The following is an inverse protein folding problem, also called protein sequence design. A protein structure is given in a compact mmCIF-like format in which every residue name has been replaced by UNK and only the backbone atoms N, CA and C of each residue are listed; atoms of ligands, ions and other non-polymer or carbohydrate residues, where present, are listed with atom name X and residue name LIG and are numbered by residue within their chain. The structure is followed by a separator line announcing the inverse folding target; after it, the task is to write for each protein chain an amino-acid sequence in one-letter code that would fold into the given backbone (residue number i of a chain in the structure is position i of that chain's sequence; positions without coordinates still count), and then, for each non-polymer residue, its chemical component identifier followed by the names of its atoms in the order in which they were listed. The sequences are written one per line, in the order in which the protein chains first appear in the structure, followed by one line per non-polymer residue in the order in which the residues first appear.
data_IF_242273247966
#
_entry.id   IF_242273247966
#
_cell.length_a   1.000
_cell.length_b   1.000
_cell.length_c   1.000
_cell.angle_alpha   90.00
_cell.angle_beta   90.00
_cell.angle_gamma   90.00
#
_symmetry.space_group_name_H-M   'P 1'
#
loop_
_entity.id
_entity.type
_entity.pdbx_description
1 polymer ?
#
# COMPACT_ATOMS: atom_id res chain seq x y z
N UNK A 1 32.12 5.90 22.32
CA UNK A 1 32.24 4.80 21.48
C UNK A 1 31.30 3.90 21.02
N UNK A 2 29.94 3.55 21.96
CA UNK A 2 28.63 3.16 21.33
C UNK A 2 27.66 4.03 20.82
N UNK A 3 27.83 5.48 20.41
CA UNK A 3 27.13 6.69 19.98
C UNK A 3 27.88 6.88 18.37
N UNK A 4 29.64 6.42 18.22
CA UNK A 4 29.77 6.36 17.02
C UNK A 4 29.58 4.98 15.86
N UNK A 5 29.55 3.54 16.49
CA UNK A 5 28.99 2.84 16.05
C UNK A 5 27.76 2.83 15.61
N UNK A 6 26.60 3.62 16.31
CA UNK A 6 25.37 3.73 15.92
C UNK A 6 25.29 4.62 14.57
N UNK A 7 25.87 6.36 14.76
CA UNK A 7 26.17 6.52 13.44
C UNK A 7 26.45 6.15 12.37
N UNK A 8 27.34 5.19 12.39
CA UNK A 8 27.99 4.28 11.41
C UNK A 8 27.16 3.33 10.92
N UNK A 9 26.43 2.99 11.72
CA UNK A 9 25.24 1.94 11.56
C UNK A 9 24.15 2.59 10.70
N UNK A 10 23.61 3.69 11.03
CA UNK A 10 22.38 4.53 10.57
C UNK A 10 23.11 5.35 8.91
N UNK A 11 24.59 5.60 8.77
CA UNK A 11 25.20 6.49 7.78
C UNK A 11 24.64 4.73 6.83
N UNK A 12 25.06 4.42 6.83
CA UNK A 12 25.50 2.91 6.14
C UNK A 12 24.23 2.21 5.28
N UNK A 13 22.82 2.23 6.65
CA UNK A 13 21.49 2.15 5.99
C UNK A 13 20.94 3.59 5.60
N UNK A 14 21.64 4.50 5.13
CA UNK A 14 21.11 5.49 4.50
C UNK A 14 22.04 5.09 2.93
N UNK A 15 22.92 4.82 2.76
CA UNK A 15 23.60 4.67 1.84
C UNK A 15 23.29 3.22 1.26
N UNK A 16 22.87 2.31 1.86
CA UNK A 16 22.04 1.39 1.17
C UNK A 16 20.98 1.76 0.52
N UNK A 17 19.81 2.45 1.42
CA UNK A 17 18.59 2.93 0.94
C UNK A 17 18.91 3.95 -0.31
N UNK A 18 19.33 4.70 -0.79
CA UNK A 18 20.04 5.62 -1.98
C UNK A 18 20.40 4.58 -2.76
N UNK A 19 21.36 3.88 -2.56
CA UNK A 19 21.24 2.83 -3.65
C UNK A 19 20.81 1.70 -3.98
N UNK A 20 19.43 1.52 -3.19
CA UNK A 20 18.54 0.97 -3.94
C UNK A 20 17.70 1.40 -4.43
N UNK A 21 17.47 2.63 -4.30
CA UNK A 21 16.55 3.97 -4.60
C UNK A 21 17.33 4.24 -5.92
N UNK A 22 18.55 4.11 -6.26
CA UNK A 22 19.46 4.84 -7.58
C UNK A 22 18.94 3.73 -8.65
N UNK A 23 19.75 1.96 -7.85
CA UNK A 23 19.03 0.95 -8.35
C UNK A 23 17.40 1.44 -9.64
N UNK A 24 16.86 1.62 -8.92
CA UNK A 24 14.97 1.60 -8.75
C UNK A 24 15.11 2.87 -9.66
N UNK A 25 15.14 3.60 -9.95
CA UNK A 25 15.37 5.07 -10.60
C UNK A 25 15.72 4.29 -12.15
N UNK A 26 17.08 3.50 -12.18
CA UNK A 26 16.82 2.63 -13.28
C UNK A 26 16.02 2.47 -14.14
N UNK A 27 15.07 1.73 -13.34
CA UNK A 27 13.90 0.97 -13.80
C UNK A 27 12.97 1.96 -14.54
N UNK A 28 13.20 3.24 -13.74
CA UNK A 28 11.99 4.56 -14.66
C UNK A 28 12.50 5.34 -15.24
N UNK A 29 13.99 5.45 -15.65
CA UNK A 29 14.96 6.49 -16.49
C UNK A 29 16.02 5.89 -17.17
N UNK A 30 16.21 4.34 -17.03
CA UNK A 30 16.64 3.55 -17.96
C UNK A 30 15.88 3.59 -19.06
N UNK A 31 16.04 3.90 -20.38
CA UNK A 31 15.35 3.46 -21.63
C UNK A 31 16.47 2.90 -22.38
N UNK A 32 16.30 1.65 -22.37
CA UNK A 32 16.92 0.64 -23.67
C UNK A 32 15.94 0.31 -24.44
N UNK A 33 16.10 0.67 -25.88
CA UNK A 33 14.96 0.59 -26.94
C UNK A 33 15.06 -1.20 -27.50
N UNK A 34 14.31 -1.97 -26.91
CA UNK A 34 14.21 -3.40 -26.75
C UNK A 34 12.89 -3.55 -28.06
N UNK A 35 13.14 -4.10 -29.44
CA UNK A 35 12.72 -4.75 -30.10
C UNK A 35 11.99 -6.50 -29.50
N UNK A 36 10.73 -6.50 -29.80
CA UNK A 36 10.86 -8.04 -29.26
C UNK A 36 9.50 -8.61 -30.77
N UNK A 37 9.13 -9.92 -30.65
CA UNK A 37 8.19 -10.24 -32.12
C UNK A 37 7.51 -9.78 -31.20
N UNK A 38 6.93 -9.61 -29.96
CA UNK A 38 5.53 -9.26 -29.67
C UNK A 38 5.29 -7.88 -30.24
N UNK A 39 6.23 -6.93 -30.71
CA UNK A 39 5.93 -5.32 -31.27
C UNK A 39 5.12 -5.30 -32.24
N UNK A 40 5.74 -6.06 -33.08
CA UNK A 40 4.87 -6.49 -34.88
C UNK A 40 3.54 -7.02 -34.95
N UNK A 41 3.08 -7.51 -33.59
CA UNK A 41 2.01 -8.09 -33.42
C UNK A 41 0.80 -7.40 -33.07
N UNK A 42 -0.43 -7.80 -33.81
CA UNK A 42 -1.92 -6.96 -33.57
C UNK A 42 -2.62 -6.97 -32.73
N UNK A 43 -3.00 -5.95 -31.88
CA UNK A 43 -3.64 -6.14 -30.83
C UNK A 43 -5.17 -5.02 -31.20
N UNK A 44 -6.13 -5.31 -30.86
CA UNK A 44 -7.38 -4.72 -31.43
C UNK A 44 -8.43 -4.00 -30.22
N UNK A 45 -8.90 -3.04 -29.95
CA UNK A 45 -10.62 -3.10 -28.69
C UNK A 45 -11.80 -3.84 -29.93
N UNK A 46 -12.12 -4.83 -29.17
CA UNK A 46 -13.15 -5.33 -29.69
C UNK A 46 -14.94 -4.78 -29.42
N UNK A 47 -15.56 -4.23 -29.65
CA UNK A 47 -17.05 -3.48 -29.75
C UNK A 47 -17.92 -4.96 -29.36
N UNK A 48 -18.58 -5.42 -28.85
CA UNK A 48 -19.72 -6.44 -28.51
C UNK A 48 -20.59 -6.46 -29.84
N UNK A 49 -20.68 -7.31 -30.55
CA UNK A 49 -22.15 -7.08 -31.58
C UNK A 49 -23.13 -7.34 -30.95
N UNK A 50 -23.77 -7.88 -29.94
CA UNK A 50 -24.85 -8.15 -29.24
C UNK A 50 -24.64 -7.86 -27.74
N UNK A 51 -25.32 -7.17 -26.84
CA UNK A 51 -24.91 -7.26 -25.07
C UNK A 51 -26.40 -7.59 -25.16
N UNK A 52 -26.47 -9.20 -24.48
CA UNK A 52 -28.04 -9.50 -23.55
C UNK A 52 -27.76 -9.46 -22.33
N UNK A 53 -29.27 -9.03 -21.78
CA UNK A 53 -29.08 -9.13 -20.17
C UNK A 53 -30.09 -10.76 -19.85
N UNK A 54 -29.35 -11.33 -19.50
CA UNK A 54 -30.19 -12.82 -19.23
C UNK A 54 -31.00 -13.32 -18.21
N UNK A 55 -30.68 -12.43 -17.20
CA UNK A 55 -31.31 -11.85 -15.80
C UNK A 55 -30.37 -12.70 -14.95
N UNK A 56 -30.37 -12.75 -13.39
CA UNK A 56 -30.33 -12.82 -12.25
C UNK A 56 -28.59 -12.27 -12.37
N UNK A 57 -28.52 -11.00 -12.50
CA UNK A 57 -27.10 -10.03 -13.06
C UNK A 57 -26.34 -11.12 -13.72
N UNK A 58 -26.63 -11.80 -14.85
CA UNK A 58 -26.33 -12.45 -16.21
C UNK A 58 -26.00 -11.41 -17.39
N UNK A 59 -24.81 -11.20 -17.85
CA UNK A 59 -24.49 -10.28 -19.07
C UNK A 59 -23.85 -11.50 -19.87
N UNK A 60 -24.36 -11.62 -21.45
CA UNK A 60 -23.72 -12.30 -21.95
C UNK A 60 -23.41 -11.36 -23.67
N UNK A 61 -22.32 -11.19 -23.49
CA UNK A 61 -21.75 -10.59 -25.15
C UNK A 61 -21.22 -11.81 -26.01
N UNK A 62 -22.13 -11.19 -27.05
CA UNK A 62 -21.29 -11.88 -28.31
C UNK A 62 -20.40 -11.06 -28.86
N UNK A 63 -19.44 -11.70 -29.62
CA UNK A 63 -18.33 -11.14 -29.79
C UNK A 63 -17.46 -11.76 -31.67
N UNK A 64 -17.77 -10.93 -32.38
CA UNK A 64 -17.21 -11.78 -33.83
C UNK A 64 -16.16 -11.18 -34.25
N UNK A 65 -15.28 -12.17 -34.21
CA UNK A 65 -13.89 -12.15 -34.45
C UNK A 65 -13.79 -11.51 -36.44
N UNK A 66 -12.43 -11.28 -36.58
CA UNK A 66 -12.19 -11.60 -37.98
C UNK A 66 -11.37 -12.88 -38.22
N UNK A 67 -11.86 -13.53 -39.22
CA UNK A 67 -11.58 -14.47 -39.54
C UNK A 67 -9.67 -14.86 -39.56
N UNK A 68 -8.69 -13.73 -39.65
CA UNK A 68 -7.45 -13.73 -39.71
C UNK A 68 -6.70 -14.07 -38.04
N UNK A 69 -7.45 -15.25 -37.63
CA UNK A 69 -6.86 -15.77 -37.07
C UNK A 69 -5.54 -16.43 -37.01
N UNK A 70 -4.27 -15.75 -36.60
CA UNK A 70 -2.96 -16.93 -36.46
C UNK A 70 -2.88 -17.35 -35.74
N UNK A 71 -2.19 -18.35 -34.87
CA UNK A 71 -1.82 -19.08 -34.19
C UNK A 71 -1.09 -18.39 -33.52
N UNK A 72 -2.05 -18.79 -31.54
CA UNK A 72 -1.55 -17.61 -30.28
C UNK A 72 -2.44 -16.70 -30.22
N UNK A 73 -3.96 -16.54 -30.97
CA UNK A 73 -4.83 -15.35 -30.32
C UNK A 73 -5.47 -15.69 -29.67
N UNK A 74 -5.54 -14.55 -28.54
CA UNK A 74 -6.45 -14.60 -26.90
C UNK A 74 -7.50 -12.84 -27.32
N UNK A 75 -8.15 -13.57 -26.58
CA UNK A 75 -9.48 -12.33 -26.34
C UNK A 75 -8.98 -11.84 -24.66
N UNK A 76 -8.96 -10.43 -23.95
CA UNK A 76 -8.38 -10.20 -23.24
C UNK A 76 -9.93 -9.37 -22.75
N UNK A 77 -9.62 -9.22 -20.82
CA UNK A 77 -10.76 -9.00 -20.90
C UNK A 77 -10.88 -8.64 -18.95
N UNK A 78 -11.22 -7.52 -18.11
CA UNK A 78 -10.99 -7.50 -16.81
C UNK A 78 -12.49 -7.99 -16.38
N UNK A 79 -12.73 -8.68 -15.38
CA UNK A 79 -14.15 -9.00 -14.47
C UNK A 79 -13.83 -8.82 -13.03
N UNK A 80 -14.73 -8.24 -12.16
CA UNK A 80 -14.91 -8.07 -11.09
C UNK A 80 -15.94 -8.61 -10.27
N UNK A 81 -15.26 -10.09 -9.10
CA UNK A 81 -16.21 -10.07 -8.27
C UNK A 81 -17.46 -11.14 -8.94
N UNK A 82 -17.20 -11.83 -10.53
CA UNK A 82 -18.06 -12.22 -11.26
C UNK A 82 -17.45 -13.76 -12.02
N UNK A 83 -18.58 -14.66 -12.07
CA UNK A 83 -18.07 -15.84 -12.72
C UNK A 83 -18.22 -15.42 -13.96
N UNK A 84 -17.37 -16.39 -14.71
CA UNK A 84 -17.26 -16.18 -16.30
C UNK A 84 -16.92 -17.45 -17.24
N UNK A 85 -18.10 -17.51 -18.14
CA UNK A 85 -17.62 -18.89 -18.99
C UNK A 85 -17.78 -18.22 -20.40
N UNK A 86 -16.39 -18.76 -21.32
CA UNK A 86 -16.32 -17.99 -22.79
C UNK A 86 -16.31 -19.54 -23.59
N UNK A 87 -17.12 -18.96 -24.61
CA UNK A 87 -17.85 -20.09 -25.77
C UNK A 87 -17.02 -19.85 -27.06
N UNK A 88 -16.61 -20.89 -27.81
CA UNK A 88 -16.23 -20.51 -29.22
C UNK A 88 -17.26 -21.64 -29.97
N UNK A 89 -17.40 -20.65 -30.88
CA UNK A 89 -18.65 -21.67 -31.46
C UNK A 89 -19.34 -22.72 -30.76
N UNK A 90 -20.03 -22.26 -29.84
CA UNK A 90 -20.80 -22.88 -28.59
C UNK A 90 -19.59 -24.15 -27.69
N UNK A 91 -18.85 -24.45 -27.74
CA UNK A 91 -18.18 -25.18 -26.90
C UNK A 91 -16.98 -24.16 -25.97
N UNK A 92 -17.53 -24.41 -24.33
CA UNK A 92 -17.03 -23.86 -23.18
C UNK A 92 -15.36 -23.89 -23.40
N UNK A 93 -14.55 -23.38 -23.57
CA UNK A 93 -13.08 -23.05 -23.91
C UNK A 93 -12.84 -22.44 -22.19
N UNK A 94 -13.07 -21.37 -21.44
CA UNK A 94 -12.95 -21.26 -20.48
C UNK A 94 -13.74 -20.69 -19.59
N UNK A 95 -13.12 -21.09 -17.86
CA UNK A 95 -14.71 -21.12 -17.00
C UNK A 95 -13.82 -20.08 -15.70
N UNK A 96 -14.47 -19.53 -14.75
CA UNK A 96 -14.20 -19.41 -13.69
C UNK A 96 -15.24 -19.42 -12.86
N UNK A 97 -16.01 -20.17 -11.93
CA UNK A 97 -16.87 -20.20 -11.13
C UNK A 97 -16.78 -19.85 -9.31
N UNK A 98 -17.91 -19.22 -9.14
CA UNK A 98 -17.85 -18.75 -7.57
C UNK A 98 -17.39 -20.44 -7.02
N UNK A 99 -16.94 -20.61 -5.78
CA UNK A 99 -17.21 -22.02 -5.04
C UNK A 99 -16.87 -20.93 -3.51
N UNK A 100 -18.34 -21.47 -2.77
CA UNK A 100 -18.63 -21.17 -1.52
C UNK A 100 -17.26 -21.56 -0.60
N UNK A 101 -16.61 -21.15 0.19
CA UNK A 101 -15.64 -21.75 1.11
C UNK A 101 -15.82 -20.66 2.56
N UNK A 102 -14.46 -20.99 3.17
CA UNK A 102 -14.40 -20.13 4.54
C UNK A 102 -13.99 -19.18 3.93
N UNK A 103 -13.00 -18.86 2.75
CA UNK A 103 -12.44 -17.52 2.21
C UNK A 103 -14.00 -16.56 1.35
N UNK A 104 -15.39 -16.89 1.79
CA UNK A 104 -16.12 -16.50 0.74
C UNK A 104 -16.83 -16.98 -0.45
N UNK A 105 -17.41 -16.20 -1.60
CA UNK A 105 -18.17 -16.41 -2.81
C UNK A 105 -17.27 -16.28 -3.88
N UNK A 106 -16.68 -14.86 -3.74
CA UNK A 106 -15.79 -14.04 -4.39
C UNK A 106 -15.27 -15.01 -5.55
N UNK A 107 -15.03 -14.45 -6.76
CA UNK A 107 -14.15 -15.09 -7.61
C UNK A 107 -12.99 -13.73 -7.80
N UNK A 108 -12.86 -12.79 -7.29
CA UNK A 108 -12.04 -11.79 -7.31
C UNK A 108 -12.12 -11.06 -8.32
N UNK A 109 -10.91 -9.97 -8.81
CA UNK A 109 -10.49 -9.37 -10.09
C UNK A 109 -9.75 -10.38 -11.15
N UNK A 110 -10.62 -10.82 -12.05
CA UNK A 110 -9.82 -11.46 -13.23
C UNK A 110 -9.44 -10.58 -14.29
N UNK A 111 -8.30 -10.71 -14.39
CA UNK A 111 -6.98 -10.49 -16.01
C UNK A 111 -7.18 -11.62 -16.51
N UNK A 112 -8.51 -11.79 -17.39
CA UNK A 112 -8.73 -13.09 -18.20
C UNK A 112 -7.67 -13.04 -19.96
N UNK A 113 -6.93 -14.12 -19.95
CA UNK A 113 -6.16 -13.84 -21.02
C UNK A 113 -6.62 -15.34 -21.43
N UNK A 114 -7.75 -15.79 -23.03
CA UNK A 114 -8.38 -16.66 -23.57
C UNK A 114 -8.11 -16.72 -24.33
N UNK A 115 -7.05 -18.14 -25.12
CA UNK A 115 -6.73 -18.50 -26.15
C UNK A 115 -7.64 -18.81 -26.71
N UNK A 116 -8.01 -18.04 -28.24
CA UNK A 116 -9.01 -18.46 -28.76
C UNK A 116 -8.69 -19.42 -30.00
N UNK A 117 -9.21 -20.98 -30.13
CA UNK A 117 -9.20 -21.79 -31.27
C UNK A 117 -8.98 -21.54 -32.58
N UNK A 118 -7.96 -21.67 -33.29
CA UNK A 118 -8.17 -21.30 -34.96
C UNK A 118 -9.43 -21.09 -35.48
N UNK A 119 -9.62 -20.33 -36.71
CA UNK A 119 -10.77 -20.64 -37.04
C UNK A 119 -12.38 -20.13 -36.34
N UNK A 120 -12.15 -19.64 -35.08
CA UNK A 120 -12.96 -19.23 -34.66
C UNK A 120 -13.66 -17.91 -35.02
N UNK A 121 -15.22 -17.99 -35.36
CA UNK A 121 -15.65 -16.65 -35.76
C UNK A 121 -16.34 -16.04 -34.66
N UNK A 122 -17.26 -16.88 -33.78
CA UNK A 122 -18.20 -16.05 -32.76
C UNK A 122 -17.82 -16.79 -31.65
N UNK A 123 -17.63 -15.61 -31.00
CA UNK A 123 -17.32 -15.71 -29.31
C UNK A 123 -18.13 -15.52 -28.50
N UNK A 124 -19.23 -16.06 -27.56
CA UNK A 124 -19.25 -15.79 -26.66
C UNK A 124 -19.11 -15.67 -25.23
N UNK A 125 -18.93 -14.33 -24.01
CA UNK A 125 -18.63 -14.21 -23.11
C UNK A 125 -19.90 -13.80 -22.19
N UNK A 126 -19.97 -14.96 -21.10
CA UNK A 126 -20.86 -14.66 -20.15
C UNK A 126 -20.45 -14.25 -18.93
N UNK A 127 -21.22 -13.20 -18.21
CA UNK A 127 -20.73 -12.78 -16.72
C UNK A 127 -21.71 -13.17 -16.30
N UNK A 128 -21.20 -13.39 -14.55
CA UNK A 128 -22.46 -13.67 -13.90
C UNK A 128 -22.24 -12.83 -12.61
N UNK A 129 -22.76 -11.95 -12.26
CA UNK A 129 -22.86 -11.26 -10.79
C UNK A 129 -22.56 -12.12 -9.27
N UNK A 130 -21.43 -12.32 -8.74
CA UNK A 130 -21.24 -13.27 -7.39
C UNK A 130 -21.97 -12.66 -6.43
N UNK A 131 -22.52 -11.23 -6.35
CA UNK A 131 -23.13 -10.43 -5.57
C UNK A 131 -24.66 -9.95 -5.81
N UNK A 132 -25.20 -9.89 -5.73
CA UNK A 132 -26.66 -9.24 -5.72
C UNK A 132 -27.08 -7.41 -5.99
N UNK A 133 -27.58 -7.21 -6.69
CA UNK A 133 -27.75 -5.91 -6.94
C UNK A 133 -26.68 -5.00 -6.75
N UNK A 134 -25.50 -5.63 -7.86
CA UNK A 134 -24.71 -4.54 -8.58
C UNK A 134 -24.45 -4.75 -9.98
N UNK A 135 -24.88 -3.15 -10.42
CA UNK A 135 -25.15 -3.14 -11.82
C UNK A 135 -23.96 -3.37 -13.08
N UNK A 136 -24.50 -4.28 -13.46
CA UNK A 136 -23.32 -4.77 -14.23
C UNK A 136 -22.75 -3.72 -15.13
N UNK A 137 -20.94 -3.59 -15.23
CA UNK A 137 -20.35 -2.65 -15.86
C UNK A 137 -20.13 -2.82 -17.28
N UNK A 138 -20.40 -1.88 -17.89
CA UNK A 138 -19.58 -2.19 -19.48
C UNK A 138 -18.21 -3.06 -19.14
N UNK A 139 -18.26 -4.03 -19.94
CA UNK A 139 -16.66 -4.85 -20.43
C UNK A 139 -16.01 -4.41 -21.18
N UNK A 140 -14.73 -3.87 -21.52
CA UNK A 140 -13.89 -3.72 -22.71
C UNK A 140 -13.36 -5.10 -23.23
N UNK A 141 -13.45 -5.58 -24.50
CA UNK A 141 -12.80 -6.46 -24.56
C UNK A 141 -11.86 -5.99 -25.79
N UNK A 142 -10.60 -6.78 -26.06
CA UNK A 142 -9.37 -6.68 -26.58
C UNK A 142 -8.62 -8.22 -26.98
N UNK A 143 -8.55 -7.64 -28.30
CA UNK A 143 -8.17 -9.12 -29.29
C UNK A 143 -6.75 -8.87 -29.85
N UNK A 144 -6.20 -10.23 -29.77
CA UNK A 144 -4.72 -9.88 -29.97
C UNK A 144 -4.19 -11.28 -30.28
N UNK A 145 -2.92 -11.28 -30.49
CA UNK A 145 -1.76 -11.89 -29.94
C UNK A 145 -1.20 -11.97 -28.55
N UNK A 146 -1.55 -13.37 -27.77
CA UNK A 146 -1.16 -13.41 -26.47
C UNK A 146 0.08 -12.81 -25.84
N UNK A 147 1.35 -13.07 -26.49
CA UNK A 147 2.61 -12.24 -25.61
C UNK A 147 2.43 -10.45 -25.80
N UNK A 148 1.67 -10.42 -26.99
CA UNK A 148 1.77 -8.82 -27.23
C UNK A 148 0.87 -8.10 -26.33
N UNK A 149 -0.07 -8.52 -26.01
CA UNK A 149 -1.53 -8.98 -24.63
C UNK A 149 -0.51 -8.82 -23.45
N UNK A 150 0.09 -9.99 -23.17
CA UNK A 150 0.80 -9.74 -21.60
C UNK A 150 2.15 -8.67 -21.40
N UNK A 151 2.58 -8.43 -22.76
CA UNK A 151 3.26 -7.55 -22.55
C UNK A 151 3.30 -5.93 -22.25
N UNK A 152 1.81 -5.52 -23.08
CA UNK A 152 1.11 -4.37 -22.81
C UNK A 152 0.87 -4.41 -21.27
N UNK A 153 0.03 -5.51 -20.67
CA UNK A 153 -0.53 -5.46 -19.46
C UNK A 153 0.66 -5.28 -18.16
N UNK A 154 1.49 -5.98 -18.45
CA UNK A 154 3.02 -5.78 -17.75
C UNK A 154 3.94 -4.19 -17.76
N UNK A 155 3.73 -3.76 -19.28
CA UNK A 155 4.32 -3.05 -18.97
C UNK A 155 3.01 -1.73 -18.51
N UNK A 156 2.12 -1.58 -18.70
CA UNK A 156 0.97 -0.65 -18.21
C UNK A 156 1.01 -0.09 -16.63
N UNK A 157 1.46 -1.37 -15.92
CA UNK A 157 1.57 -1.87 -14.52
C UNK A 157 2.62 -1.61 -14.13
N UNK A 158 4.10 -1.80 -14.52
CA UNK A 158 5.06 -1.67 -14.17
C UNK A 158 5.78 0.07 -13.06
N UNK A 159 4.85 0.78 -13.73
CA UNK A 159 5.35 2.11 -13.03
C UNK A 159 4.28 2.15 -11.48
N UNK A 160 3.09 1.92 -11.77
CA UNK A 160 2.67 1.49 -10.56
C UNK A 160 3.23 0.69 -9.63
N UNK A 161 3.43 -0.67 -9.90
CA UNK A 161 4.16 -1.49 -9.23
C UNK A 161 5.55 -1.07 -8.82
N UNK A 162 6.29 0.09 -9.35
CA UNK A 162 7.92 0.03 -8.65
C UNK A 162 7.39 1.65 -8.04
N UNK A 163 6.71 1.89 -8.00
CA UNK A 163 5.64 3.52 -6.95
C UNK A 163 5.89 1.87 -5.59
N UNK A 164 4.34 1.28 -5.72
CA UNK A 164 4.51 0.44 -4.97
C UNK A 164 5.30 -0.45 -4.25
N UNK A 165 6.43 -0.52 -4.36
CA UNK A 165 7.92 -1.18 -3.91
C UNK A 165 8.35 0.00 -3.56
N UNK A 166 8.59 1.05 -3.93
CA UNK A 166 9.48 1.87 -3.04
C UNK A 166 9.10 2.41 -1.75
N UNK A 167 7.39 2.12 -2.19
CA UNK A 167 6.39 2.75 -0.54
C UNK A 167 7.05 1.38 0.36
N UNK A 168 7.10 0.27 -0.06
CA UNK A 168 7.08 -0.81 0.85
C UNK A 168 8.85 -0.89 1.34
N UNK A 169 9.60 -0.43 0.50
CA UNK A 169 11.19 0.06 0.84
C UNK A 169 11.54 1.15 1.37
N UNK A 170 10.61 2.17 1.79
CA UNK A 170 11.11 3.34 2.89
C UNK A 170 10.09 2.92 3.99
N UNK A 171 9.02 1.91 4.08
CA UNK A 171 8.52 0.98 5.37
C UNK A 171 9.73 0.40 5.74
N UNK A 172 10.25 -0.54 5.06
CA UNK A 172 11.07 -1.35 5.43
C UNK A 172 12.79 -0.67 6.14
N UNK A 173 13.00 0.14 5.71
CA UNK A 173 14.05 1.31 6.11
C UNK A 173 13.42 1.91 7.26
N UNK A 174 12.24 2.67 7.52
CA UNK A 174 11.33 3.09 8.90
C UNK A 174 11.60 2.12 10.28
N UNK A 175 11.28 0.55 9.62
CA UNK A 175 11.62 -0.59 11.07
C UNK A 175 12.89 -0.60 11.04
N UNK A 176 14.03 -1.06 9.88
CA UNK A 176 14.71 -0.91 10.49
C UNK A 176 16.19 0.32 11.17
N UNK A 177 15.54 1.55 11.06
CA UNK A 177 15.88 2.14 11.79
C UNK A 177 15.17 2.53 13.20
N UNK A 178 14.29 1.87 13.68
CA UNK A 178 13.50 1.74 14.63
C UNK A 178 14.12 0.54 15.74
N UNK A 179 14.75 -0.91 14.78
CA UNK A 179 15.38 -1.81 15.47
C UNK A 179 17.06 -1.36 15.67
N UNK A 180 17.48 -0.04 15.10
CA UNK A 180 18.91 0.01 15.37
C UNK A 180 18.93 1.53 16.40
N UNK A 181 17.76 2.01 16.53
CA UNK A 181 17.84 3.16 17.56
C UNK A 181 16.80 2.72 18.83
N UNK A 182 17.93 3.16 19.87
CA UNK A 182 17.19 2.96 21.44
C UNK A 182 15.64 3.03 21.28
N UNK A 183 15.32 1.62 21.69
CA UNK A 183 13.67 1.60 21.98
C UNK A 183 12.96 2.32 23.05
N UNK A 184 14.04 3.43 23.90
CA UNK A 184 13.40 3.63 24.72
C UNK A 184 12.59 5.32 24.36
N UNK A 185 12.78 5.78 23.30
CA UNK A 185 12.57 6.81 23.14
C UNK A 185 11.30 6.76 22.09
N UNK A 186 10.50 7.64 22.27
CA UNK A 186 8.77 7.88 21.93
C UNK A 186 8.73 8.04 20.56
N UNK A 187 9.99 9.12 20.17
CA UNK A 187 9.86 8.93 18.09
C UNK A 187 10.29 8.10 17.24
N UNK A 188 11.22 6.80 18.14
CA UNK A 188 11.64 5.47 18.10
C UNK A 188 10.52 4.88 17.08
N UNK A 189 9.34 4.77 18.28
CA UNK A 189 7.85 3.70 17.76
C UNK A 189 7.44 4.85 16.64
N UNK A 190 7.18 5.77 16.53
CA UNK A 190 6.59 6.84 15.31
C UNK A 190 7.30 6.16 14.30
N UNK A 191 8.73 5.56 14.05
CA UNK A 191 9.29 4.55 13.07
C UNK A 191 8.61 3.62 12.96
N UNK A 192 8.66 2.48 13.91
CA UNK A 192 7.66 1.50 13.56
C UNK A 192 6.19 1.47 13.04
N UNK A 193 5.86 2.10 13.71
CA UNK A 193 4.15 2.76 13.02
C UNK A 193 4.20 2.82 11.80
N UNK A 194 4.64 4.08 11.20
CA UNK A 194 4.69 4.70 9.85
C UNK A 194 5.28 3.45 9.44
N UNK A 195 6.33 2.55 9.79
CA UNK A 195 6.97 1.44 8.94
C UNK A 195 6.21 0.40 8.64
N UNK A 196 5.20 0.05 9.82
CA UNK A 196 4.18 -0.70 9.33
C UNK A 196 3.38 -0.29 8.48
N UNK A 197 2.59 0.66 9.00
CA UNK A 197 1.56 1.33 7.62
C UNK A 197 1.89 1.89 6.58
N UNK A 198 2.98 1.70 5.66
CA UNK A 198 4.09 1.84 4.42
C UNK A 198 4.04 0.71 3.86
N UNK A 199 4.21 -0.14 4.68
CA UNK A 199 4.61 -1.92 4.08
C UNK A 199 3.52 -2.37 3.29
N UNK A 200 2.12 -2.18 4.70
CA UNK A 200 0.67 -2.65 4.51
C UNK A 200 0.02 -2.06 3.20
N UNK A 201 0.27 0.00 3.01
CA UNK A 201 -0.67 0.28 2.13
C UNK A 201 0.30 0.65 1.14
N UNK A 202 1.51 -0.49 1.01
CA UNK A 202 2.50 -0.28 -0.14
C UNK A 202 2.34 -1.96 -0.72
N UNK A 203 1.95 -2.59 -0.02
CA UNK A 203 1.45 -4.87 -0.30
C UNK A 203 0.20 -3.75 -1.03
N UNK A 204 -0.76 -3.86 -0.73
CA UNK A 204 -2.09 -3.20 -0.72
C UNK A 204 -2.32 -2.55 -2.06
N UNK A 205 -1.17 -1.83 -2.19
CA UNK A 205 -1.16 -0.75 -3.47
C UNK A 205 -0.51 -1.81 -4.86
N UNK A 206 0.45 -2.45 -4.48
CA UNK A 206 1.18 -3.58 -5.06
C UNK A 206 0.05 -4.41 -6.04
N UNK A 207 -0.56 -5.12 -5.11
CA UNK A 207 -2.01 -6.29 -5.05
C UNK A 207 -2.92 -5.68 -6.02
N UNK A 208 -3.37 -4.43 -6.13
CA UNK A 208 -4.45 -3.72 -7.26
C UNK A 208 -3.40 -3.70 -8.67
N UNK A 209 -2.03 -3.59 -8.31
CA UNK A 209 -1.54 -4.03 -10.14
C UNK A 209 -1.65 -4.94 -10.71
N UNK A 210 -2.04 -5.11 -12.01
CA UNK A 210 -2.09 -5.89 -12.87
C UNK A 210 -0.88 -7.37 -12.63
N UNK A 211 0.22 -6.74 -12.81
CA UNK A 211 1.58 -7.32 -12.25
C UNK A 211 1.43 -8.52 -11.26
N UNK A 212 0.47 -8.12 -10.04
CA UNK A 212 -0.19 -9.10 -9.49
C UNK A 212 -0.45 -10.15 -9.23
N UNK A 213 -1.37 -10.64 -10.72
CA UNK A 213 -1.58 -12.12 -11.54
C UNK A 213 -0.38 -12.82 -11.40
N UNK A 214 1.08 -11.88 -11.62
CA UNK A 214 2.26 -12.94 -11.72
C UNK A 214 2.64 -13.56 -10.51
N UNK A 215 2.36 -12.55 -9.02
CA UNK A 215 2.88 -13.07 -7.77
C UNK A 215 2.22 -14.19 -7.18
N UNK A 216 0.19 -13.55 -7.54
CA UNK A 216 -1.09 -14.45 -6.43
C UNK A 216 -1.32 -14.85 -7.56
N UNK A 217 -1.79 -16.50 -8.18
CA UNK A 217 -2.30 -16.83 -9.33
C UNK A 217 -3.80 -16.86 -9.10
N UNK A 218 -4.23 -17.05 -7.47
CA UNK A 218 -5.26 -17.55 -7.01
C UNK A 218 -6.09 -15.98 -6.25
N UNK A 219 -6.82 -15.46 -7.77
CA UNK A 219 -7.55 -14.17 -7.25
C UNK A 219 -8.37 -14.15 -6.35
N UNK A 220 -9.05 -14.63 -6.03
CA UNK A 220 -10.20 -14.80 -4.63
C UNK A 220 -9.03 -14.79 -3.62
N UNK A 221 -7.95 -15.35 -3.31
CA UNK A 221 -7.22 -15.05 -2.30
C UNK A 221 -6.52 -13.45 -2.38
N UNK A 222 -5.62 -13.28 -3.57
CA UNK A 222 -5.52 -11.89 -3.84
C UNK A 222 -6.61 -10.70 -3.50
N UNK A 223 -7.81 -10.90 -3.90
CA UNK A 223 -9.00 -9.91 -3.58
C UNK A 223 -9.22 -9.88 -1.77
N UNK A 224 -9.25 -11.36 -1.25
CA UNK A 224 -9.12 -11.00 0.59
C UNK A 224 -8.12 -10.63 0.60
N UNK A 225 -7.08 -10.48 0.71
CA UNK A 225 -5.76 -10.11 1.14
C UNK A 225 -5.91 -8.01 1.12
N UNK A 226 -6.23 -7.84 -0.08
CA UNK A 226 -6.44 -6.88 -0.66
C UNK A 226 -7.39 -6.13 0.92
N UNK A 227 -8.56 -6.84 0.94
CA UNK A 227 -9.44 -5.75 2.13
C UNK A 227 -8.58 -6.30 3.44
N UNK A 228 -7.48 -7.28 4.28
CA UNK A 228 -7.50 -7.68 4.96
C UNK A 228 -6.04 -6.36 4.95
N UNK A 229 -5.63 -5.75 4.31
CA UNK A 229 -4.21 -4.96 4.27
C UNK A 229 -4.74 -3.16 4.37
N UNK A 230 -6.19 -3.28 4.38
CA UNK A 230 -6.85 -1.78 3.87
C UNK A 230 -7.14 -1.82 5.32
N UNK A 231 -7.87 -2.86 6.06
CA UNK A 231 -8.79 -2.55 7.23
C UNK A 231 -7.39 -2.74 8.43
N UNK A 232 -6.18 -3.59 8.73
CA UNK A 232 -5.19 -2.95 9.05
C UNK A 232 -4.30 -1.98 8.97
N UNK A 233 -4.89 -1.09 8.48
CA UNK A 233 -3.85 0.42 8.50
C UNK A 233 -4.66 1.12 9.11
N UNK A 234 -5.70 1.71 9.51
CA UNK A 234 -6.18 2.35 10.40
C UNK A 234 -5.06 2.48 11.86
N UNK A 235 -4.91 1.33 12.44
CA UNK A 235 -4.60 1.04 13.74
C UNK A 235 -2.92 1.35 13.77
N UNK A 236 -2.08 0.99 12.80
CA UNK A 236 -0.49 1.78 12.79
C UNK A 236 -0.56 3.04 12.27
N UNK A 237 -1.26 3.53 11.41
CA UNK A 237 -1.57 5.38 11.40
C UNK A 237 -1.66 5.80 12.55
N UNK A 238 -3.03 5.61 13.50
CA UNK A 238 -3.42 5.93 14.72
C UNK A 238 -2.40 6.27 15.76
N UNK A 239 -1.53 4.89 15.84
CA UNK A 239 -0.36 4.69 16.66
C UNK A 239 1.02 6.17 16.11
N UNK A 240 1.17 5.49 14.89
CA UNK A 240 2.28 6.38 14.23
C UNK A 240 2.06 8.13 14.62
N UNK A 241 0.79 8.54 14.34
CA UNK A 241 0.53 10.15 14.48
C UNK A 241 0.72 10.26 16.12
N UNK A 242 -0.18 8.89 17.02
CA UNK A 242 0.12 9.91 18.26
C UNK A 242 1.86 9.50 19.37
N UNK A 243 2.66 9.23 18.47
CA UNK A 243 4.18 8.79 19.14
C UNK A 243 4.80 9.95 18.63
N UNK A 244 4.32 10.45 17.34
CA UNK A 244 5.10 11.83 16.12
C UNK A 244 4.87 12.78 16.78
N UNK A 245 3.18 13.33 17.13
CA UNK A 245 3.40 14.34 18.29
C UNK A 245 2.93 14.62 19.05
N UNK A 246 3.84 13.67 20.13
CA UNK A 246 4.21 13.10 21.33
C UNK A 246 2.86 13.74 22.47
N UNK A 247 1.64 13.21 21.73
CA UNK A 247 0.06 13.08 22.46
C UNK A 247 0.19 12.53 23.78
N UNK A 248 -0.11 13.82 24.64
CA UNK A 248 0.15 12.78 26.16
C UNK A 248 -1.28 12.54 26.65
N UNK A 249 -2.19 12.92 25.88
CA UNK A 249 -3.43 12.17 26.49
C UNK A 249 -3.39 10.87 24.64
N UNK A 250 -3.43 9.74 25.61
CA UNK A 250 -3.77 8.42 24.68
C UNK A 250 -5.02 7.96 24.57
N UNK A 251 -5.83 9.09 25.39
CA UNK A 251 -7.42 8.21 25.38
C UNK A 251 -7.79 7.93 23.62
N UNK A 252 -7.97 9.09 23.10
CA UNK A 252 -8.60 9.28 22.07
C UNK A 252 -7.90 8.35 20.86
N UNK A 253 -6.46 8.04 20.97
CA UNK A 253 -5.94 7.21 20.01
C UNK A 253 -6.20 5.87 20.74
N UNK A 254 -6.10 5.98 21.81
CA UNK A 254 -6.48 4.15 22.15
C UNK A 254 -7.56 3.78 22.07
N UNK A 255 -8.40 4.44 21.95
CA UNK A 255 -9.89 4.23 22.06
C UNK A 255 -10.14 3.89 20.59
N UNK A 256 -9.95 4.99 19.87
CA UNK A 256 -9.65 4.90 18.40
C UNK A 256 -9.28 3.15 17.88
N UNK A 257 -7.88 3.04 18.23
CA UNK A 257 -7.20 1.57 18.24
C UNK A 257 -7.94 0.06 18.46
N UNK A 258 -8.74 0.47 19.48
CA UNK A 258 -9.65 -0.34 20.23
C UNK A 258 -10.92 -0.37 19.27
N UNK A 259 -11.29 0.42 18.70
CA UNK A 259 -12.30 0.38 17.83
C UNK A 259 -12.30 -0.19 16.54
N UNK A 260 -10.98 0.11 15.99
CA UNK A 260 -10.24 -0.12 14.93
C UNK A 260 -10.39 -2.10 14.81
N UNK A 261 -9.72 -2.42 16.02
CA UNK A 261 -9.43 -3.70 16.33
C UNK A 261 -10.50 -4.45 16.48
N UNK A 262 -11.58 -4.17 17.15
CA UNK A 262 -12.67 -4.49 17.52
C UNK A 262 -13.49 -5.11 16.17
N UNK A 263 -13.42 -3.93 15.34
CA UNK A 263 -14.01 -3.78 14.19
C UNK A 263 -13.44 -4.73 12.84
N UNK A 264 -12.41 -5.03 12.82
CA UNK A 264 -11.84 -5.66 11.98
C UNK A 264 -11.92 -7.41 12.39
N UNK A 265 -12.16 -7.27 13.83
CA UNK A 265 -12.60 -8.76 14.52
C UNK A 265 -13.79 -9.32 14.05
N UNK A 266 -14.92 -8.27 14.14
CA UNK A 266 -16.28 -8.41 13.66
C UNK A 266 -15.93 -8.27 12.41
N UNK A 267 -15.50 -7.87 11.78
CA UNK A 267 -15.04 -8.09 10.07
C UNK A 267 -14.86 -9.57 9.44
N UNK A 268 -13.97 -9.84 9.81
CA UNK A 268 -13.19 -11.18 9.90
C UNK A 268 -14.64 -12.09 10.50
N UNK A 269 -15.39 -11.99 11.54
CA UNK A 269 -15.87 -13.27 12.07
C UNK A 269 -17.10 -13.32 11.01
N UNK A 270 -17.76 -12.18 10.57
CA UNK A 270 -18.58 -11.79 9.65
C UNK A 270 -18.35 -12.30 8.20
N UNK A 271 -17.45 -12.01 7.57
CA UNK A 271 -16.60 -13.63 6.90
C UNK A 271 -16.51 -14.39 6.53
N UNK A 272 -15.64 -15.41 7.86
CA UNK A 272 -15.89 -16.53 7.96
C UNK A 272 -16.98 -17.55 7.93
N UNK A 273 -17.54 -16.88 9.13
CA UNK A 273 -19.13 -17.62 9.02
C UNK A 273 -19.85 -17.12 7.42
N UNK A 274 -19.50 -16.34 6.62
CA UNK A 274 -20.23 -16.28 5.71
C UNK A 274 -21.60 -15.48 6.03
N UNK A 275 -21.87 -14.58 7.24
CA UNK A 275 -23.08 -13.62 7.30
C UNK A 275 -22.62 -12.26 6.52
N UNK A 276 -21.35 -11.98 6.07
CA UNK A 276 -21.48 -10.86 4.98
C UNK A 276 -20.11 -10.60 4.82
N UNK A 277 -19.87 -10.78 3.69
CA UNK A 277 -18.44 -11.06 2.75
C UNK A 277 -18.06 -9.52 2.80
N UNK A 278 -16.44 -9.32 3.25
CA UNK A 278 -15.98 -8.09 3.07
C UNK A 278 -16.25 -7.40 1.65
N UNK A 279 -16.68 -8.00 0.23
CA UNK A 279 -17.01 -7.00 -0.70
C UNK A 279 -18.20 -6.17 -0.11
N UNK A 280 -18.99 -6.58 0.73
CA UNK A 280 -20.53 -6.05 1.44
C UNK A 280 -20.29 -5.15 2.51
N UNK A 281 -19.22 -5.48 3.30
CA UNK A 281 -18.86 -4.90 4.48
C UNK A 281 -17.50 -4.32 4.20
N UNK A 282 -17.03 -3.58 3.19
CA UNK A 282 -15.62 -2.52 3.04
C UNK A 282 -16.64 -1.27 3.19
N UNK A 283 -17.85 -1.04 3.02
CA UNK A 283 -17.85 0.58 3.47
C UNK A 283 -17.65 0.72 4.88
N UNK A 284 -17.25 -0.20 5.61
CA UNK A 284 -16.79 -0.33 7.35
C UNK A 284 -15.46 0.16 7.35
N UNK A 285 -14.91 -0.55 6.32
CA UNK A 285 -13.11 -0.32 6.47
C UNK A 285 -13.06 1.03 6.05
N UNK A 286 -13.76 1.89 4.79
CA UNK A 286 -13.93 2.84 4.45
C UNK A 286 -13.77 4.09 5.61
N UNK A 287 -14.69 3.92 6.12
CA UNK A 287 -15.18 4.85 7.41
C UNK A 287 -14.49 4.58 8.27
N UNK A 288 -13.97 3.54 8.16
CA UNK A 288 -12.48 3.46 9.49
C UNK A 288 -11.23 4.48 8.86
N UNK A 289 -11.15 4.46 7.45
CA UNK A 289 -10.00 4.70 7.30
C UNK A 289 -10.21 6.59 6.93
N UNK A 290 -11.74 7.03 6.73
CA UNK A 290 -12.42 8.06 7.09
C UNK A 290 -12.06 8.91 8.52
N UNK A 291 -12.34 8.18 9.57
CA UNK A 291 -12.07 8.20 10.72
C UNK A 291 -10.65 8.58 11.27
N UNK A 292 -9.83 7.57 10.87
CA UNK A 292 -8.20 7.94 10.82
C UNK A 292 -7.96 9.18 10.27
N UNK A 293 -7.98 9.48 9.29
CA UNK A 293 -7.84 10.82 8.23
C UNK A 293 -8.29 11.86 9.32
N UNK A 294 -9.73 12.15 9.18
CA UNK A 294 -9.90 13.18 10.53
C UNK A 294 -9.36 13.27 11.60
N UNK A 295 -9.05 12.05 12.51
CA UNK A 295 -8.16 11.98 13.61
C UNK A 295 -6.86 12.81 13.33
N UNK A 296 -5.89 12.81 12.12
CA UNK A 296 -4.99 13.59 11.75
C UNK A 296 -5.01 14.70 11.54
N UNK A 297 -6.20 15.55 10.62
CA UNK A 297 -6.34 16.41 10.55
C UNK A 297 -6.85 17.24 11.69
N UNK A 298 -7.29 16.68 12.53
CA UNK A 298 -7.55 16.79 14.26
C UNK A 298 -5.98 17.04 14.79
N UNK A 299 -5.15 15.98 14.89
CA UNK A 299 -4.08 16.27 15.36
C UNK A 299 -3.03 17.32 15.11
N UNK A 300 -3.00 17.94 13.72
CA UNK A 300 -2.22 18.63 12.81
C UNK A 300 -3.20 20.11 13.63
N UNK A 301 -4.39 20.16 13.27
CA UNK A 301 -5.09 21.34 13.53
C UNK A 301 -4.81 21.62 15.31
N UNK A 302 -4.33 20.91 16.24
CA UNK A 302 -4.13 21.04 17.68
C UNK A 302 -2.97 21.18 17.34
N UNK A 303 -1.96 21.03 17.01
CA UNK A 303 -0.76 21.57 16.63
C UNK A 303 -0.36 22.55 16.31
N UNK A 304 -0.93 23.01 15.12
CA UNK A 304 -1.10 24.46 14.75
C UNK A 304 -1.29 25.74 15.69
N UNK A 305 -2.16 25.60 16.74
CA UNK A 305 -3.08 26.18 17.73
C UNK A 305 -1.81 26.22 18.73
N UNK A 306 -1.30 25.16 19.23
CA UNK A 306 -0.54 25.03 20.29
C UNK A 306 1.17 25.71 19.91
N UNK A 307 1.43 25.53 18.87
CA UNK A 307 2.94 25.83 18.05
C UNK A 307 2.92 26.74 17.41
N UNK A 308 1.89 27.60 16.52
CA UNK A 308 1.92 28.10 15.15
C UNK A 308 1.93 27.63 14.01
N UNK A 309 2.66 28.18 13.33
CA UNK A 309 3.01 27.64 12.08
C UNK A 309 4.45 27.44 11.98
N UNK A 310 5.34 26.67 12.74
CA UNK A 310 6.68 25.98 12.39
C UNK A 310 7.07 25.23 10.98
N UNK A 311 8.01 25.51 10.23
CA UNK A 311 8.87 24.46 9.21
C UNK A 311 7.72 23.14 9.28
N UNK A 312 7.84 22.72 10.34
CA UNK A 312 7.12 21.07 10.65
C UNK A 312 5.73 20.70 10.47
N UNK A 313 5.02 21.96 11.04
CA UNK A 313 3.85 22.17 10.72
C UNK A 313 3.23 22.22 9.12
N UNK A 314 4.04 23.09 8.35
CA UNK A 314 3.96 23.53 7.08
C UNK A 314 4.25 22.20 6.26
N UNK A 315 5.14 21.07 6.75
CA UNK A 315 5.51 20.03 6.07
C UNK A 315 4.54 19.20 6.46
N UNK A 316 3.73 18.76 7.22
CA UNK A 316 2.83 18.15 7.87
C UNK A 316 1.65 18.21 7.20
N UNK A 317 1.19 19.59 6.45
CA UNK A 317 -0.11 20.29 6.05
C UNK A 317 0.41 19.85 4.90
N UNK A 318 1.28 19.83 4.04
CA UNK A 318 1.69 19.20 2.57
C UNK A 318 1.07 17.54 2.89
N UNK A 319 1.63 17.00 3.63
CA UNK A 319 1.51 15.55 3.90
C UNK A 319 -0.18 15.04 4.04
N UNK A 320 -0.52 16.38 4.92
CA UNK A 320 -1.85 15.96 5.04
C UNK A 320 -2.90 15.97 3.45
N UNK A 321 -2.53 17.19 3.14
CA UNK A 321 -3.06 17.69 1.44
C UNK A 321 -2.77 16.55 0.66
N UNK A 322 -1.64 15.82 0.46
CA UNK A 322 -1.42 14.84 -0.59
C UNK A 322 -1.96 13.33 0.10
N UNK A 323 -2.36 13.18 1.41
CA UNK A 323 -3.10 11.52 1.65
C UNK A 323 -4.37 11.92 1.61
N UNK A 324 -4.73 13.01 2.04
CA UNK A 324 -6.25 13.29 1.43
C UNK A 324 -6.71 13.19 0.44
N UNK A 325 -6.15 13.88 -0.91
CA UNK A 325 -6.59 14.22 -2.29
C UNK A 325 -6.10 12.64 -2.54
N UNK A 326 -5.18 11.50 -2.12
CA UNK A 326 -4.96 9.98 -2.60
C UNK A 326 -6.36 9.61 -2.30
N UNK A 327 -6.49 9.94 -1.20
CA UNK A 327 -8.00 8.75 -0.45
C UNK A 327 -8.54 9.36 -1.10
N UNK A 328 -9.07 10.23 -1.60
CA UNK A 328 -10.29 11.03 -2.09
C UNK A 328 -10.05 10.15 -3.94
N UNK A 329 -9.17 10.34 -4.48
CA UNK A 329 -8.96 9.62 -5.61
C UNK A 329 -9.59 8.65 -5.28
N UNK A 330 -8.67 7.77 -4.95
CA UNK A 330 -8.75 6.02 -4.50
C UNK A 330 -10.24 5.59 -4.49
N UNK A 331 -11.07 6.71 -3.73
CA UNK A 331 -12.32 5.84 -2.98
C UNK A 331 -13.33 6.51 -4.16
N UNK A 332 -12.96 7.55 -5.16
CA UNK A 332 -13.64 7.76 -6.68
C UNK A 332 -13.59 6.80 -7.10
N UNK A 333 -12.23 6.42 -7.38
CA UNK A 333 -12.04 5.54 -8.45
C UNK A 333 -12.37 3.81 -8.32
N UNK A 334 -12.83 3.79 -6.85
CA UNK A 334 -13.84 2.53 -6.60
C UNK A 334 -15.01 2.50 -6.34
N UNK A 335 -15.48 3.93 -6.16
CA UNK A 335 -17.27 3.71 -5.98
C UNK A 335 -17.31 4.47 -7.82
N UNK A 336 -16.64 4.64 -8.78
CA UNK A 336 -16.78 4.98 -10.01
C UNK A 336 -16.61 3.75 -10.88
N UNK A 337 -15.75 2.73 -10.59
CA UNK A 337 -15.16 1.40 -11.09
C UNK A 337 -14.14 1.91 -12.10
N UNK A 338 -13.14 3.00 -11.95
CA UNK A 338 -12.36 3.85 -12.81
C UNK A 338 -11.30 3.28 -12.64
N UNK A 339 -10.46 2.46 -13.14
CA UNK A 339 -8.73 1.77 -12.98
C UNK A 339 -7.82 2.74 -13.42
N UNK A 340 -7.88 3.97 -14.18
CA UNK A 340 -6.96 5.13 -15.44
C UNK A 340 -6.14 6.02 -13.96
N UNK A 341 -7.06 5.71 -13.12
CA UNK A 341 -6.38 6.91 -12.07
C UNK A 341 -5.83 6.21 -10.75
N UNK A 342 -5.50 5.02 -10.75
CA UNK A 342 -4.65 4.24 -9.78
C UNK A 342 -3.27 5.27 -9.46
N UNK A 343 -2.47 5.78 -10.43
CA UNK A 343 -1.29 6.25 -10.53
C UNK A 343 -1.32 7.41 -9.45
N UNK A 344 -2.30 8.42 -9.76
CA UNK A 344 -2.27 9.76 -9.17
C UNK A 344 -2.29 9.45 -7.40
N UNK A 345 -3.07 8.56 -7.24
CA UNK A 345 -3.55 7.99 -5.32
C UNK A 345 -2.07 7.59 -5.05
N UNK A 346 -1.41 6.37 -5.91
CA UNK A 346 0.48 6.35 -5.61
C UNK A 346 1.15 6.98 -5.02
N UNK A 347 1.15 8.31 -6.27
CA UNK A 347 1.97 9.40 -5.63
C UNK A 347 1.63 10.01 -4.59
N UNK A 348 0.09 10.46 -4.07
CA UNK A 348 -0.20 11.08 -3.12
C UNK A 348 0.34 10.23 -1.80
N UNK A 349 0.25 8.77 -1.69
CA UNK A 349 0.95 8.64 -0.58
C UNK A 349 2.33 8.35 -0.25
N UNK A 350 2.78 8.28 -1.65
CA UNK A 350 4.63 7.84 -2.24
C UNK A 350 4.85 9.45 -1.25
N UNK A 351 4.34 11.02 -1.95
CA UNK A 351 5.04 11.98 -1.23
C UNK A 351 4.32 12.06 0.32
N UNK A 352 3.40 11.25 0.72
CA UNK A 352 2.96 11.53 2.33
C UNK A 352 3.97 10.66 3.30
N UNK A 353 4.43 9.58 2.34
CA UNK A 353 5.71 8.77 3.46
C UNK A 353 6.98 9.24 3.56
N UNK A 354 7.33 10.12 2.14
CA UNK A 354 8.74 10.69 2.13
C UNK A 354 8.73 11.34 3.12
N UNK A 355 7.83 12.55 3.27
CA UNK A 355 8.01 13.99 3.46
C UNK A 355 8.44 13.69 5.49
N UNK A 356 6.96 12.41 5.77
CA UNK A 356 6.99 12.08 6.97
C UNK A 356 8.22 11.18 7.32
N UNK A 357 8.64 10.16 6.49
CA UNK A 357 10.15 9.34 6.73
C UNK A 357 11.05 10.51 7.15
N UNK A 358 11.25 11.47 6.22
CA UNK A 358 12.03 12.69 6.10
C UNK A 358 12.31 13.37 7.55
N UNK A 359 10.77 13.72 7.77
CA UNK A 359 10.98 14.96 9.20
C UNK A 359 11.16 13.84 10.46
N UNK A 360 10.98 12.61 10.43
CA UNK A 360 11.32 11.61 11.52
C UNK A 360 12.54 11.57 11.70
N UNK A 361 13.20 10.85 10.71
CA UNK A 361 14.67 10.89 10.41
C UNK A 361 15.76 11.92 10.84
N UNK A 362 15.18 13.27 10.39
CA UNK A 362 15.83 14.83 11.06
C UNK A 362 15.66 14.73 12.45
N UNK A 363 14.31 14.38 13.08
CA UNK A 363 14.36 14.45 14.49
C UNK A 363 15.25 13.42 15.13
N UNK A 364 15.05 12.04 14.59
CA UNK A 364 15.73 11.06 15.62
C UNK A 364 17.63 11.63 15.40
N UNK A 365 17.72 12.37 14.02
CA UNK A 365 19.40 12.54 13.46
C UNK A 365 19.68 13.55 14.90
N UNK A 366 18.85 14.72 15.03
CA UNK A 366 18.92 15.98 16.16
C UNK A 366 19.37 15.32 17.33
N UNK A 367 18.07 14.62 17.76
CA UNK A 367 18.50 13.85 19.31
C UNK A 367 19.72 13.17 19.49
N UNK A 368 20.22 12.52 18.45
CA UNK A 368 21.44 11.68 18.78
C UNK A 368 22.60 12.59 18.53
N UNK A 369 22.69 13.94 17.69
CA UNK A 369 23.74 14.94 18.38
C UNK A 369 23.22 15.45 20.05
N UNK A 370 22.36 15.88 20.07
CA UNK A 370 22.04 16.59 21.18
C UNK A 370 22.30 15.36 22.07
N UNK A 371 22.17 13.97 22.22
CA UNK A 371 22.42 12.80 23.43
C UNK A 371 24.44 13.30 23.57
N UNK A 372 24.83 12.92 22.30
CA UNK A 372 26.34 13.03 21.58
C UNK A 372 26.64 14.20 22.74
N UNK A 373 26.18 15.59 22.74
CA UNK A 373 26.41 16.57 23.19
C UNK A 373 26.24 16.84 24.54
N UNK A 374 25.49 15.73 25.23
CA UNK A 374 24.89 16.13 26.27
C UNK A 374 25.92 14.93 27.56
N UNK A 375 26.11 14.31 26.81
CA UNK A 375 27.12 13.22 27.26
C UNK A 375 28.62 13.69 27.15
N UNK A 376 28.90 14.59 26.33
CA UNK A 376 30.49 15.35 26.06
C UNK A 376 30.22 16.53 27.58
N UNK A 377 29.14 16.92 27.37
CA UNK A 377 28.99 18.66 28.71
C UNK A 377 29.13 17.53 29.52
N UNK A 378 28.41 16.12 30.42
CA UNK A 378 28.38 15.80 31.25
C UNK A 378 30.55 14.93 31.26
N UNK A 379 30.71 14.63 30.93
CA UNK A 379 31.98 14.04 30.83
C UNK A 379 33.10 15.35 31.37
N UNK A 380 32.72 16.71 30.47
CA UNK A 380 33.65 17.72 31.39
C UNK A 380 32.87 17.98 32.46
N UNK A 381 31.77 17.78 33.23
CA UNK A 381 31.48 18.23 34.45
C UNK A 381 32.06 17.23 35.58
N UNK A 382 32.36 15.91 35.16
CA UNK A 382 32.31 15.35 35.72
C UNK A 382 33.98 15.12 35.99
N UNK A 383 34.61 15.26 34.88
CA UNK A 383 36.52 15.05 34.90
C UNK A 383 37.23 15.92 34.71
N UNK A 384 38.39 16.22 35.24
CA UNK A 384 39.42 17.38 34.92
C UNK A 384 40.01 17.06 33.87
N UNK A 385 40.45 18.49 33.28
CA UNK A 385 40.69 18.10 32.02
C UNK A 385 42.24 17.87 31.60
N UNK A 386 42.68 18.11 32.77
CA UNK A 386 44.28 18.10 32.85
C UNK A 386 44.76 16.32 33.48
N UNK A 387 44.05 15.94 33.65
CA UNK A 387 44.67 14.74 34.01
C UNK A 387 43.70 13.41 34.20
N UNK A 388 42.18 14.02 33.12
CA UNK A 388 41.23 13.17 32.93
C UNK A 388 40.92 11.87 34.22
N UNK A 389 40.94 12.44 35.35
CA UNK A 389 40.31 11.61 36.69
C UNK A 389 38.97 12.80 37.02
N UNK A 390 38.30 11.59 37.53
CA UNK A 390 37.20 12.21 38.69
C UNK A 390 36.84 13.91 38.92
N UNK A 391 36.65 14.97 38.78
CA UNK A 391 36.71 15.41 39.30
C UNK A 391 35.89 16.27 40.95
N UNK A 392 35.91 17.12 41.40
CA UNK A 392 35.33 17.57 42.82
C UNK A 392 33.44 17.37 42.61
N UNK A 393 33.11 17.69 41.77
CA UNK A 393 31.68 17.65 41.49
C UNK A 393 31.54 16.29 41.11
N UNK A 394 32.26 15.40 40.50
CA UNK A 394 32.24 13.90 40.47
C UNK A 394 31.73 13.41 42.02
N UNK A 395 32.69 13.72 42.86
CA UNK A 395 32.85 13.16 43.88
C UNK A 395 31.38 13.60 44.84
N UNK A 396 31.44 15.03 44.95
CA UNK A 396 30.10 15.56 45.52
C UNK A 396 28.64 14.70 44.96
N UNK A 397 28.28 14.58 43.53
CA UNK A 397 27.41 13.96 43.56
C UNK A 397 27.67 12.35 43.99
N UNK A 398 28.75 11.71 44.08
CA UNK A 398 28.98 9.95 44.62
C UNK A 398 28.17 10.48 46.27
N UNK A 399 28.93 10.94 47.20
CA UNK A 399 28.49 11.16 48.41
C UNK A 399 27.18 11.80 48.56
N UNK A 400 26.24 12.34 47.43
CA UNK A 400 24.70 12.82 47.50
C UNK A 400 24.20 11.54 47.50
N UNK A 401 24.65 10.45 46.63
CA UNK A 401 23.94 9.42 45.98
C UNK A 401 24.25 8.58 46.98
N UNK A 402 24.95 8.44 47.69
CA UNK A 402 25.46 7.56 48.91
C UNK A 402 24.38 7.72 50.18
N UNK A 403 24.37 9.15 50.58
CA UNK A 403 23.77 9.05 52.16
C UNK A 403 22.40 9.14 51.18
N UNK A 404 21.53 8.86 50.63
CA UNK A 404 20.50 8.03 50.35
C UNK A 404 20.28 6.67 50.99
N UNK A 405 21.17 5.63 51.13
CA UNK A 405 21.57 5.00 51.22
C UNK A 405 22.01 4.26 52.59
N UNK A 406 21.62 5.55 53.59
CA UNK A 406 22.14 5.37 54.94
C UNK A 406 21.29 6.10 56.30
#
# INVERSE_FOLDING_TARGET
MKNVEMVNRIMYFFFLFGFLFYLFSGFIFSKVDIKTPADDKIKMVIEPDKKEYIGDGTVEYSLKLSTASSDNMAIYFISRHQEIEVYANDNLIYYVKAHKSVYGTTTGTNYSIVNIPSYTTDVKVKLTNVYEGVKQKETTFEYGDEACILKELISEAFLPAVLSALIILVGIAMIMLWIICNKRISQTQALLYFGIFAMLIGAWSLNETSIAMLFIADRKLASLMGYVLLMMLPIPFVQAEKNFFHIHTATVSNALCTIFSLMDIVLIILHITGMAEFKRTVLFIHIMLIIALLYFCGVVVDRIIKNGFDRKVKSNIIAVVALSSSMLVDLYAYYRHVQEIDVIGKFGILIFIVLLGYEIVSEVLEMIRDGQKAAFYKEMAEKDAMTGLYNRSAFEQWEQNTKDYN
#
